data_IF_578560139773
#
_entry.id   IF_578560139773
#
_cell.length_a   1.000
_cell.length_b   1.000
_cell.length_c   1.000
_cell.angle_alpha   90.00
_cell.angle_beta   90.00
_cell.angle_gamma   90.00
#
_symmetry.space_group_name_H-M   'P 1'
#
loop_
_entity.id
_entity.type
_entity.pdbx_description
1 polymer ?
#
# COMPACT_ATOMS: atom_id res chain seq x y z
N UNK A 1 14.46 -2.97 -1.57
CA UNK A 1 12.98 -3.20 -1.51
C UNK A 1 13.32 -2.91 -3.04
N UNK A 2 13.19 -4.31 -3.72
CA UNK A 2 13.82 -4.37 -5.03
C UNK A 2 12.90 -5.22 -5.78
N UNK A 3 11.88 -5.26 -5.52
CA UNK A 3 10.77 -6.58 -6.11
C UNK A 3 9.69 -5.68 -6.55
N UNK A 4 9.46 -4.66 -6.77
CA UNK A 4 8.27 -3.59 -7.45
C UNK A 4 8.88 -3.62 -8.88
N UNK A 5 8.01 -4.28 -9.75
CA UNK A 5 7.78 -4.37 -10.78
C UNK A 5 6.98 -3.54 -11.72
N UNK A 6 7.03 -2.68 -12.58
CA UNK A 6 5.82 -2.13 -13.64
C UNK A 6 5.60 -1.07 -12.84
N UNK A 7 7.18 -0.28 -12.27
CA UNK A 7 6.00 0.82 -10.77
C UNK A 7 5.72 2.20 -11.72
N UNK A 8 4.06 2.72 -11.61
CA UNK A 8 3.51 3.53 -12.36
C UNK A 8 3.38 4.50 -10.87
N UNK A 9 3.61 6.30 -11.46
CA UNK A 9 2.64 6.65 -10.52
C UNK A 9 1.44 7.47 -11.34
N UNK A 10 0.48 7.60 -10.72
CA UNK A 10 -0.52 7.99 -11.39
C UNK A 10 -1.21 8.60 -10.29
N UNK A 11 -2.32 10.41 -11.20
CA UNK A 11 -3.11 11.30 -10.38
C UNK A 11 -4.69 11.11 -11.18
N UNK A 12 -5.27 9.81 -10.03
CA UNK A 12 -6.61 9.82 -10.48
C UNK A 12 -7.70 10.62 -10.36
N UNK A 13 -8.43 10.87 -11.22
CA UNK A 13 -9.54 11.83 -10.74
C UNK A 13 -10.04 12.05 -9.14
N UNK A 14 -9.89 12.74 -8.60
CA UNK A 14 -10.33 13.05 -7.11
C UNK A 14 -9.05 12.89 -5.61
N UNK A 15 -8.00 12.72 -6.51
CA UNK A 15 -7.06 12.47 -5.83
C UNK A 15 -5.72 13.66 -6.03
N UNK A 16 -6.11 14.40 -7.19
CA UNK A 16 -4.91 15.64 -6.97
C UNK A 16 -5.83 16.78 -5.65
N UNK A 17 -6.95 16.91 -5.97
CA UNK A 17 -8.06 17.88 -4.94
C UNK A 17 -7.37 17.25 -3.53
N UNK A 18 -7.23 16.27 -3.14
CA UNK A 18 -6.99 15.43 -1.62
C UNK A 18 -5.37 15.73 -1.27
N UNK A 19 -4.94 16.08 -2.40
CA UNK A 19 -3.37 15.83 -2.08
C UNK A 19 -2.39 14.52 -1.86
N UNK A 20 -3.35 13.30 -2.99
CA UNK A 20 -3.06 12.08 -3.12
C UNK A 20 -2.47 11.71 -4.02
N UNK A 21 -1.88 10.87 -4.32
CA UNK A 21 -1.60 9.86 -5.58
C UNK A 21 -1.27 8.11 -5.47
N UNK A 22 -1.58 7.84 -6.68
CA UNK A 22 -1.66 6.13 -7.01
C UNK A 22 -0.32 6.06 -7.42
N UNK A 23 0.03 4.78 -6.81
CA UNK A 23 1.67 4.42 -7.03
C UNK A 23 1.13 2.89 -7.70
N UNK A 24 0.83 2.55 -8.70
CA UNK A 24 0.71 0.88 -9.58
C UNK A 24 1.78 0.03 -9.52
N UNK A 25 2.17 -1.10 -9.25
CA UNK A 25 3.04 -2.24 -9.44
C UNK A 25 2.75 -3.31 -9.25
N UNK A 26 3.53 -4.42 -9.36
CA UNK A 26 3.84 -5.67 -10.15
C UNK A 26 4.51 -6.30 -8.77
N UNK A 27 4.00 -7.55 -8.04
CA UNK A 27 4.62 -8.14 -7.60
C UNK A 27 4.74 -9.71 -8.33
N UNK A 28 5.66 -10.50 -8.36
CA UNK A 28 5.82 -12.04 -8.92
C UNK A 28 4.26 -12.68 -8.00
N UNK A 29 3.93 -13.31 -9.43
CA UNK A 29 2.58 -13.98 -8.47
C UNK A 29 0.93 -13.30 -8.26
N UNK A 30 1.60 -11.35 -8.69
CA UNK A 30 0.34 -10.61 -8.15
C UNK A 30 0.65 -9.50 -8.76
N UNK A 31 -0.35 -9.35 -9.93
CA UNK A 31 -0.42 -8.20 -11.00
C UNK A 31 -0.86 -6.81 -10.46
N UNK A 32 -2.14 -6.92 -9.70
CA UNK A 32 -2.46 -6.12 -9.68
C UNK A 32 -1.98 -5.13 -8.14
N UNK A 33 -1.42 -4.61 -7.67
CA UNK A 33 -0.61 -3.94 -6.71
C UNK A 33 -0.57 -2.34 -6.64
N UNK A 34 -1.56 -1.41 -5.81
CA UNK A 34 -1.39 -0.20 -5.09
C UNK A 34 -0.90 0.02 -4.17
N UNK A 35 -0.55 1.27 -3.90
CA UNK A 35 0.14 2.34 -3.13
C UNK A 35 -0.63 3.39 -3.23
N UNK A 36 -1.98 3.86 -2.19
CA UNK A 36 -2.16 4.96 -2.21
C UNK A 36 -1.95 6.15 -1.18
N UNK A 37 -1.46 7.16 -1.71
CA UNK A 37 -0.90 7.94 -0.69
C UNK A 37 -1.21 9.16 -0.77
N UNK A 38 -1.03 9.96 0.27
CA UNK A 38 -0.93 11.51 0.61
C UNK A 38 -0.14 12.05 1.05
N UNK A 39 0.31 12.73 0.22
CA UNK A 39 1.41 13.89 0.40
C UNK A 39 1.28 14.53 1.98
N UNK A 40 2.45 14.25 2.94
CA UNK A 40 1.86 15.31 4.46
C UNK A 40 3.12 16.31 4.12
N UNK A 41 3.04 17.05 2.80
CA UNK A 41 3.74 18.49 2.98
C UNK A 41 2.89 19.71 3.94
N UNK A 42 3.85 20.23 4.55
CA UNK A 42 3.01 21.05 5.63
C UNK A 42 1.99 21.77 4.66
N UNK A 43 2.10 22.03 3.17
CA UNK A 43 0.79 23.11 2.44
C UNK A 43 -0.33 21.90 2.27
N UNK A 44 0.04 20.58 2.65
CA UNK A 44 -1.00 19.63 2.36
C UNK A 44 -2.10 19.81 3.43
N UNK A 45 -3.92 19.72 2.76
CA UNK A 45 -4.78 19.82 4.01
C UNK A 45 -4.19 18.34 4.17
N UNK A 46 -4.57 19.11 6.10
CA UNK A 46 -4.01 18.01 6.69
C UNK A 46 -5.11 16.63 6.38
N UNK A 47 -4.67 15.35 6.75
CA UNK A 47 -5.59 14.26 6.30
C UNK A 47 -6.47 13.99 7.15
N UNK A 48 -8.09 14.78 6.81
CA UNK A 48 -8.81 14.61 7.45
C UNK A 48 -9.69 13.82 7.84
N UNK A 49 -10.45 13.72 8.48
CA UNK A 49 -11.45 12.31 8.55
C UNK A 49 -12.30 12.21 7.39
N UNK A 50 -12.37 10.89 7.09
CA UNK A 50 -12.76 10.75 5.89
C UNK A 50 -11.74 9.92 4.80
N UNK A 51 -10.37 10.58 5.21
CA UNK A 51 -9.37 10.00 3.83
C UNK A 51 -8.86 8.59 3.55
N UNK A 52 -9.08 7.95 4.72
CA UNK A 52 -9.04 6.39 4.78
C UNK A 52 -10.79 5.71 3.89
N UNK A 53 -11.41 6.34 4.57
CA UNK A 53 -12.45 5.74 3.78
C UNK A 53 -12.88 6.47 2.20
N UNK A 54 -12.13 7.06 1.44
CA UNK A 54 -11.98 7.25 -0.08
C UNK A 54 -10.84 6.74 -0.21
N UNK A 55 -9.51 6.30 0.44
CA UNK A 55 -8.92 4.99 -0.10
C UNK A 55 -9.80 3.65 -0.10
N UNK A 56 -10.34 3.29 1.01
CA UNK A 56 -10.93 2.16 1.00
C UNK A 56 -12.29 1.93 -0.58
N UNK A 57 -12.98 3.11 -0.61
CA UNK A 57 -13.86 3.19 -1.60
C UNK A 57 -12.54 2.82 -2.72
N UNK A 58 -11.85 3.89 -3.32
CA UNK A 58 -10.77 3.75 -4.50
C UNK A 58 -10.56 1.68 -4.24
N UNK A 59 -10.36 1.26 -3.50
CA UNK A 59 -9.88 -0.10 -3.17
C UNK A 59 -10.96 -0.65 -4.06
N UNK A 60 -12.00 -0.92 -3.55
CA UNK A 60 -13.16 -1.36 -3.94
C UNK A 60 -13.59 -1.01 -5.61
N UNK A 61 -13.26 -0.08 -5.93
CA UNK A 61 -13.11 0.40 -6.88
C UNK A 61 -12.02 -0.24 -8.39
N UNK A 62 -11.20 -0.25 -7.86
CA UNK A 62 -9.88 -1.06 -8.16
C UNK A 62 -10.02 -2.29 -8.32
N UNK A 63 -10.90 -3.33 -7.43
CA UNK A 63 -11.24 -4.42 -7.07
C UNK A 63 -12.14 -4.96 -8.05
N UNK A 64 -12.96 -4.29 -8.28
CA UNK A 64 -14.40 -4.19 -9.30
C UNK A 64 -13.73 -4.08 -10.92
N UNK A 65 -12.95 -3.42 -11.48
CA UNK A 65 -12.86 -2.68 -12.61
C UNK A 65 -11.59 -4.20 -12.94
N UNK A 66 -11.12 -4.39 -12.04
CA UNK A 66 -9.82 -5.72 -12.24
C UNK A 66 -10.74 -7.13 -12.13
N UNK A 67 -11.43 -7.59 -11.44
CA UNK A 67 -12.31 -8.31 -11.01
C UNK A 67 -13.78 -8.84 -11.16
N UNK A 68 -14.21 -7.60 -11.78
CA UNK A 68 -16.02 -7.74 -11.04
C UNK A 68 -16.59 -8.12 -9.87
N UNK A 69 -15.46 -7.72 -8.89
CA UNK A 69 -15.84 -8.35 -7.83
C UNK A 69 -15.41 -6.84 -6.61
N UNK A 70 -15.90 -5.99 -6.10
CA UNK A 70 -15.67 -4.61 -5.21
C UNK A 70 -14.74 -4.89 -4.16
N UNK A 71 -15.10 -6.49 -3.41
CA UNK A 71 -14.56 -7.14 -2.15
C UNK A 71 -13.50 -7.75 -2.85
N UNK A 72 -13.12 -8.39 -3.41
CA UNK A 72 -12.00 -8.71 -4.12
C UNK A 72 -10.28 -7.89 -3.80
N UNK A 73 -10.14 -7.60 -2.72
CA UNK A 73 -8.98 -7.02 -2.18
C UNK A 73 -8.36 -6.93 -0.97
N UNK A 74 -7.81 -7.08 -0.32
CA UNK A 74 -6.75 -6.54 0.94
C UNK A 74 -5.81 -5.65 0.66
N UNK A 75 -5.73 -4.69 2.23
CA UNK A 75 -5.74 -3.83 2.64
C UNK A 75 -4.73 -3.85 3.64
N UNK A 76 -3.44 -3.26 3.72
CA UNK A 76 -2.69 -2.96 4.65
C UNK A 76 -2.38 -1.27 5.29
N UNK A 77 -2.94 -1.04 6.26
CA UNK A 77 -2.31 0.55 6.96
C UNK A 77 -1.34 0.18 8.08
N UNK A 78 -0.02 0.95 7.84
CA UNK A 78 0.82 0.74 8.82
C UNK A 78 0.24 2.51 9.93
N UNK A 79 0.42 2.48 10.88
CA UNK A 79 0.46 3.65 12.04
C UNK A 79 1.67 4.38 11.62
N UNK A 80 1.21 5.60 12.28
CA UNK A 80 2.27 6.60 12.45
C UNK A 80 3.74 6.35 12.70
N UNK A 81 3.57 5.48 13.70
CA UNK A 81 5.21 5.31 14.60
C UNK A 81 5.97 4.02 13.93
N UNK A 82 5.50 3.32 13.06
CA UNK A 82 5.35 2.50 12.37
C UNK A 82 6.36 2.48 10.19
N UNK A 83 5.93 3.47 10.16
CA UNK A 83 5.77 4.25 9.19
C UNK A 83 7.03 4.35 8.14
N UNK A 84 7.79 4.20 8.07
CA UNK A 84 9.23 4.46 7.48
C UNK A 84 8.78 5.82 6.63
N UNK A 85 7.79 6.67 5.80
CA UNK A 85 7.40 7.83 4.91
C UNK A 85 6.26 8.75 5.90
N UNK A 86 6.14 9.89 5.84
CA UNK A 86 5.08 10.64 6.27
C UNK A 86 4.23 10.42 5.82
N UNK A 87 2.92 11.21 6.43
CA UNK A 87 1.63 10.83 5.55
C UNK A 87 1.04 8.99 5.38
N UNK A 88 -0.58 9.43 4.93
CA UNK A 88 -1.37 8.35 5.20
C UNK A 88 -0.68 7.53 3.82
N UNK A 89 -0.29 6.85 4.43
CA UNK A 89 -0.25 5.74 2.56
C UNK A 89 -1.08 4.23 3.04
N UNK A 90 -1.99 3.61 2.15
CA UNK A 90 -2.41 2.43 2.23
C UNK A 90 -2.08 1.78 1.06
N UNK A 91 -1.48 0.01 0.95
CA UNK A 91 -1.36 -0.57 0.40
C UNK A 91 -2.91 -2.08 0.16
N UNK A 92 -2.89 -1.53 -1.19
CA UNK A 92 -4.23 -2.18 -1.89
C UNK A 92 -3.41 -3.31 -2.50
N UNK A 93 -4.09 -4.52 -2.16
CA UNK A 93 -3.69 -5.88 -3.12
C UNK A 93 -4.96 -6.37 -3.95
N UNK A 94 -4.76 -6.86 -4.80
CA UNK A 94 -6.60 -7.26 -5.92
C UNK A 94 -6.22 -8.51 -5.73
N UNK A 95 -6.99 -9.49 -4.42
CA UNK A 95 -6.63 -10.60 -4.33
C UNK A 95 -8.20 -11.70 -4.76
N UNK A 96 -7.84 -12.17 -5.49
CA UNK A 96 -9.35 -13.29 -5.98
C UNK A 96 -9.26 -14.77 -5.15
N UNK A 97 -8.04 -14.97 -5.01
CA UNK A 97 -7.86 -16.36 -4.72
C UNK A 97 -7.24 -16.50 -2.89
N UNK A 98 -7.38 -17.55 -2.48
CA UNK A 98 -7.03 -18.26 -0.99
C UNK A 98 -5.36 -17.64 -1.02
N UNK A 99 -4.61 -18.43 -2.06
CA UNK A 99 -3.72 -18.46 -2.48
C UNK A 99 -2.60 -17.06 -2.38
N UNK A 100 -3.24 -16.45 -3.23
CA UNK A 100 -2.75 -14.84 -3.60
C UNK A 100 -2.64 -14.35 -1.94
N UNK A 101 -3.59 -14.18 -1.23
CA UNK A 101 -3.65 -13.68 -0.16
C UNK A 101 -2.58 -14.72 0.72
N UNK A 102 -2.35 -15.46 0.86
CA UNK A 102 -1.04 -16.18 1.57
C UNK A 102 -0.06 -15.69 0.89
N UNK A 103 -0.08 -15.61 -0.53
CA UNK A 103 1.51 -15.15 -1.02
C UNK A 103 2.10 -14.14 -0.73
N UNK A 104 0.95 -12.90 -0.14
CA UNK A 104 1.27 -11.49 0.02
C UNK A 104 1.78 -11.31 1.87
N UNK A 105 1.05 -12.41 2.49
CA UNK A 105 1.47 -12.69 4.07
C UNK A 105 2.91 -13.06 3.73
N UNK A 106 3.32 -14.18 2.97
CA UNK A 106 4.58 -14.75 3.01
C UNK A 106 5.58 -13.41 2.44
N UNK A 107 5.60 -13.00 1.51
CA UNK A 107 6.19 -11.96 0.83
C UNK A 107 6.31 -10.75 2.28
N UNK A 108 5.72 -10.25 3.14
CA UNK A 108 5.45 -9.14 3.95
C UNK A 108 6.31 -9.88 5.22
N UNK A 109 5.70 -11.24 5.51
CA UNK A 109 6.78 -11.76 6.25
C UNK A 109 8.30 -11.79 6.37
N UNK A 110 8.50 -12.34 5.19
CA UNK A 110 9.86 -12.21 4.63
C UNK A 110 10.25 -11.27 5.29
N UNK A 111 9.64 -9.89 4.43
CA UNK A 111 10.91 -8.51 4.54
C UNK A 111 10.63 -8.43 5.86
N UNK A 112 9.86 -8.03 6.74
CA UNK A 112 9.55 -7.87 8.43
C UNK A 112 10.91 -8.36 8.95
N UNK A 113 10.69 -9.58 9.00
CA UNK A 113 11.87 -10.37 9.89
C UNK A 113 13.08 -10.11 9.07
N UNK A 114 13.08 -10.20 7.70
CA UNK A 114 14.51 -9.82 7.27
C UNK A 114 15.06 -7.87 7.50
N UNK A 115 13.87 -7.32 8.10
CA UNK A 115 13.88 -5.74 8.70
C UNK A 115 14.35 -6.31 10.31
N UNK A 116 13.72 -7.04 10.90
CA UNK A 116 14.07 -6.97 12.46
C UNK A 116 15.45 -8.12 12.65
N UNK A 117 15.35 -9.24 11.65
CA UNK A 117 17.00 -9.48 12.15
C UNK A 117 17.82 -8.44 11.63
N UNK A 118 18.28 -7.42 10.83
CA UNK A 118 18.84 -6.43 10.33
C UNK A 118 19.07 -5.63 11.80
N UNK A 119 17.72 -5.29 12.12
CA UNK A 119 17.72 -4.53 13.33
C UNK A 119 18.73 -4.48 14.37
N UNK A 120 18.26 -6.34 14.81
CA UNK A 120 18.77 -7.12 16.00
C UNK A 120 20.97 -7.08 15.80
N UNK A 121 20.60 -7.53 14.72
CA UNK A 121 22.21 -7.22 14.13
C UNK A 121 23.07 -6.26 14.58
N UNK A 122 22.10 -4.73 14.09
CA UNK A 122 23.08 -3.50 14.21
C UNK A 122 23.00 -3.32 15.87
N UNK A 123 21.95 -4.02 16.42
CA UNK A 123 22.00 -3.11 18.06
C UNK A 123 22.74 -4.03 18.67
N UNK A 124 23.42 -4.70 18.51
CA UNK A 124 24.53 -6.07 18.94
C UNK A 124 25.98 -5.55 18.80
N UNK A 125 25.66 -4.82 17.66
CA UNK A 125 27.17 -3.89 16.85
C UNK A 125 27.79 -3.24 17.85
N UNK A 126 26.87 -2.62 17.99
CA UNK A 126 26.76 -1.18 19.59
C UNK A 126 26.96 -1.73 20.99
#
# INVERSE_FOLDING_TARGET
MTLMIDRKVSVPPGFAERSCLQVSYRLPGLRHCYVLCHDASPDSPNAGPGLVDFFIWKAEQLALETTGDPQAYMVILSGASIRRRPGLHMHVFIVRYRWQKAWVYLVLGAKNLGLALWQAFRRWLR
#
